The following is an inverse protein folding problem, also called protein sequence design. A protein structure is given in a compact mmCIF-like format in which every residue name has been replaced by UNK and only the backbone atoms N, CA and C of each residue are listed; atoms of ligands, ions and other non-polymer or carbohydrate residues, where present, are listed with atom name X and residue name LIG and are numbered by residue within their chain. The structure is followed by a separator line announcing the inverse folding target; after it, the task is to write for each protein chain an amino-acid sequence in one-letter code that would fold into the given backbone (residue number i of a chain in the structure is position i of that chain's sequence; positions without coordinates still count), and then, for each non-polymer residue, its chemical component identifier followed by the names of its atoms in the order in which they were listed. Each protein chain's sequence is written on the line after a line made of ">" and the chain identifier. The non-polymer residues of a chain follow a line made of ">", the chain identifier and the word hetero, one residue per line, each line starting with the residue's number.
data_IF_917132979575
#
_entry.id   IF_917132979575
#
_cell.length_a   1.000
_cell.length_b   1.000
_cell.length_c   1.000
_cell.angle_alpha   90.00
_cell.angle_beta   90.00
_cell.angle_gamma   90.00
#
_symmetry.space_group_name_H-M   'P 1'
#
loop_
_entity.id
_entity.type
_entity.pdbx_description
1 polymer ?
#
# COMPACT_ATOMS: atom_id res chain seq x y z
N UNK A 1 -16.16 -36.99 -3.26
CA UNK A 1 -15.36 -35.50 -3.99
C UNK A 1 -16.74 -34.79 -4.53
N UNK A 2 -17.14 -33.37 -3.65
CA UNK A 2 -18.22 -32.64 -3.99
C UNK A 2 -17.90 -32.00 -5.67
N UNK A 3 -18.72 -31.45 -6.45
CA UNK A 3 -18.53 -30.64 -7.25
C UNK A 3 -18.02 -29.28 -7.04
N UNK A 4 -18.68 -29.18 -5.54
CA UNK A 4 -17.86 -27.72 -4.70
C UNK A 4 -16.21 -27.93 -5.01
N UNK A 5 -16.38 -29.21 -4.51
CA UNK A 5 -14.43 -29.11 -3.95
C UNK A 5 -13.96 -29.48 -5.37
N UNK A 6 -14.20 -29.95 -6.54
CA UNK A 6 -13.52 -29.64 -7.37
C UNK A 6 -13.36 -28.11 -8.37
N UNK A 7 -14.53 -27.11 -8.42
CA UNK A 7 -14.75 -26.03 -8.34
C UNK A 7 -13.82 -24.92 -6.94
N UNK A 8 -13.25 -25.66 -6.18
CA UNK A 8 -12.47 -25.27 -4.66
C UNK A 8 -11.23 -25.42 -5.26
N UNK A 9 -11.29 -26.64 -6.04
CA UNK A 9 -9.56 -26.51 -6.69
C UNK A 9 -9.45 -25.91 -7.61
N UNK A 10 -10.23 -25.22 -8.30
CA UNK A 10 -10.20 -24.37 -9.16
C UNK A 10 -10.89 -22.72 -8.86
N UNK A 11 -10.60 -22.56 -7.35
CA UNK A 11 -10.78 -21.19 -7.25
C UNK A 11 -9.38 -20.52 -7.21
N UNK A 12 -9.03 -19.53 -7.52
CA UNK A 12 -7.94 -19.06 -7.84
C UNK A 12 -7.68 -17.58 -6.71
N UNK A 13 -7.70 -18.25 -4.90
CA UNK A 13 -8.02 -17.26 -4.23
C UNK A 13 -6.48 -16.59 -4.13
N UNK A 14 -6.80 -15.00 -3.49
CA UNK A 14 -5.71 -14.07 -3.72
C UNK A 14 -5.64 -13.14 -2.43
N UNK A 15 -4.72 -12.94 -1.90
CA UNK A 15 -4.61 -12.07 -0.49
C UNK A 15 -4.12 -10.89 -1.47
N UNK A 16 -4.72 -9.47 -0.57
CA UNK A 16 -3.97 -8.50 -1.23
C UNK A 16 -3.22 -7.86 -0.19
N UNK A 17 -2.47 -7.01 -0.38
CA UNK A 17 -1.80 -6.14 0.83
C UNK A 17 -2.45 -4.73 0.18
N UNK A 18 -3.29 -3.88 0.83
CA UNK A 18 -3.55 -2.71 0.25
C UNK A 18 -2.95 -1.50 1.13
N UNK A 19 -1.52 -1.34 1.01
CA UNK A 19 -0.87 -0.26 1.29
C UNK A 19 -0.70 1.08 1.03
N UNK A 20 -0.55 1.81 1.36
CA UNK A 20 -0.48 3.49 0.97
C UNK A 20 0.42 3.76 0.12
N UNK A 21 1.66 3.11 0.21
CA UNK A 21 2.64 3.52 -0.83
C UNK A 21 2.37 2.78 -1.81
N UNK A 22 2.61 1.09 -1.54
CA UNK A 22 2.35 -0.58 -2.64
C UNK A 22 1.31 -0.56 -2.44
N UNK A 23 0.95 -1.50 -3.54
CA UNK A 23 -0.02 -2.78 -3.42
C UNK A 23 0.28 -4.06 -3.86
N UNK A 24 0.50 -5.33 -2.81
CA UNK A 24 1.06 -6.63 -3.15
C UNK A 24 -0.76 -7.41 -3.09
N UNK A 25 -0.35 -8.02 -4.35
CA UNK A 25 -1.37 -9.53 -4.27
C UNK A 25 -0.69 -10.50 -4.33
N UNK A 26 -1.15 -11.58 -3.87
CA UNK A 26 -0.57 -12.86 -3.13
C UNK A 26 -1.67 -14.18 -3.85
N UNK A 27 -1.16 -14.96 -5.06
CA UNK A 27 -2.34 -16.09 -5.39
C UNK A 27 -1.74 -17.17 -4.55
N UNK A 28 -3.05 -17.61 -4.21
CA UNK A 28 -2.71 -19.07 -3.70
C UNK A 28 -2.04 -19.87 -4.45
N UNK A 29 -1.24 -20.63 -4.46
CA UNK A 29 -0.11 -21.43 -4.81
C UNK A 29 0.87 -20.76 -5.79
N UNK A 30 0.73 -19.49 -5.97
CA UNK A 30 1.36 -18.92 -7.15
C UNK A 30 2.53 -17.72 -6.33
N UNK A 31 2.20 -17.36 -5.53
CA UNK A 31 3.42 -16.39 -4.99
C UNK A 31 2.33 -15.00 -4.96
N UNK A 32 3.47 -14.25 -4.75
CA UNK A 32 3.27 -12.95 -4.69
C UNK A 32 3.52 -12.52 -6.52
N UNK A 33 2.55 -12.19 -7.09
CA UNK A 33 2.08 -11.84 -8.49
C UNK A 33 1.77 -11.19 -9.08
N UNK A 34 2.09 -9.65 -7.89
CA UNK A 34 1.76 -7.99 -8.18
C UNK A 34 2.37 -7.29 -6.98
N UNK A 35 3.31 -6.49 -7.59
CA UNK A 35 4.30 -5.67 -6.37
C UNK A 35 3.74 -4.08 -7.37
N UNK A 36 3.12 -3.13 -7.19
CA UNK A 36 3.03 -1.82 -7.41
C UNK A 36 2.88 -0.98 -6.68
N UNK A 37 2.98 0.52 -7.08
CA UNK A 37 2.94 1.45 -5.97
C UNK A 37 1.25 1.85 -6.40
N UNK A 38 0.89 2.08 -5.19
CA UNK A 38 -0.33 2.49 -5.11
C UNK A 38 -0.98 3.70 -5.74
N UNK A 39 -1.11 3.86 -7.12
CA UNK A 39 -0.76 5.25 -7.90
C UNK A 39 -1.49 4.77 -9.11
N UNK A 40 -2.40 5.65 -9.19
CA UNK A 40 -3.36 5.43 -10.71
C UNK A 40 -3.62 6.94 -11.61
N UNK A 41 -2.78 6.70 -12.13
CA UNK A 41 -3.64 7.55 -13.58
C UNK A 41 -4.62 7.72 -13.81
N UNK A 42 -5.67 8.91 -14.36
CA UNK A 42 -6.81 9.24 -14.91
C UNK A 42 -6.89 10.03 -15.76
N UNK A 43 -7.08 9.93 -16.91
CA UNK A 43 -8.25 11.10 -17.50
C UNK A 43 -9.34 11.75 -16.93
N UNK A 44 -8.80 13.61 -16.84
CA UNK A 44 -9.84 14.22 -16.26
C UNK A 44 -11.79 14.55 -16.44
N UNK A 45 -10.92 13.92 -17.86
CA UNK A 45 -12.61 14.27 -18.82
C UNK A 45 -13.37 13.65 -18.72
N UNK A 46 -13.14 11.77 -18.70
CA UNK A 46 -13.75 10.82 -18.57
C UNK A 46 -13.66 9.77 -17.35
N UNK A 47 -12.34 10.28 -16.45
CA UNK A 47 -11.97 9.40 -15.65
C UNK A 47 -11.44 7.76 -15.96
N UNK A 48 -11.19 7.67 -16.94
CA UNK A 48 -10.65 6.19 -17.71
C UNK A 48 -9.30 6.43 -16.89
N UNK A 49 -9.19 4.68 -16.52
CA UNK A 49 -8.31 4.48 -15.92
C UNK A 49 -6.94 4.95 -17.27
N UNK A 50 -5.64 5.77 -17.34
CA UNK A 50 -4.83 5.78 -18.06
C UNK A 50 -3.85 4.82 -17.50
N UNK A 51 -3.42 4.91 -16.18
CA UNK A 51 -1.84 3.90 -16.05
C UNK A 51 -2.28 3.87 -14.37
N UNK A 52 -1.62 2.69 -13.82
CA UNK A 52 -1.92 2.09 -12.54
C UNK A 52 -0.40 2.24 -12.19
N UNK A 53 -0.22 1.89 -10.70
CA UNK A 53 1.44 1.29 -10.76
C UNK A 53 2.43 2.18 -11.23
N UNK A 54 3.47 1.75 -11.48
CA UNK A 54 5.00 2.01 -11.46
C UNK A 54 4.76 3.06 -12.99
N UNK A 55 4.14 3.26 -13.86
CA UNK A 55 3.06 4.17 -14.89
C UNK A 55 2.86 5.03 -15.10
N UNK A 56 1.89 5.12 -13.69
CA UNK A 56 1.22 6.13 -12.88
C UNK A 56 2.25 6.74 -11.54
N UNK A 57 2.93 6.38 -11.19
CA UNK A 57 4.37 6.97 -10.14
C UNK A 57 4.64 7.61 -10.97
N UNK A 58 5.73 7.34 -12.30
CA UNK A 58 6.54 8.30 -13.10
C UNK A 58 5.64 9.15 -13.59
N UNK A 59 4.43 9.46 -13.82
CA UNK A 59 3.97 10.45 -14.22
C UNK A 59 3.74 11.98 -12.86
N UNK A 60 4.10 11.24 -11.55
CA UNK A 60 3.77 12.40 -10.94
C UNK A 60 4.83 13.25 -10.66
N UNK A 61 3.98 14.81 -10.55
CA UNK A 61 4.89 16.00 -11.18
C UNK A 61 5.11 16.80 -12.45
N UNK A 62 4.88 15.14 -12.98
CA UNK A 62 5.46 15.35 -15.09
C UNK A 62 4.21 14.99 -15.62
N UNK A 63 2.56 15.24 -15.16
CA UNK A 63 1.80 14.88 -16.04
C UNK A 63 1.32 16.29 -16.83
N UNK A 64 0.41 15.78 -17.61
CA UNK A 64 -0.45 17.02 -18.37
C UNK A 64 -1.48 17.60 -17.81
N UNK A 65 -2.07 18.60 -18.17
CA UNK A 65 -3.19 18.99 -17.40
C UNK A 65 -4.39 17.88 -17.56
N UNK A 66 -4.53 17.20 -18.67
CA UNK A 66 -5.47 16.41 -18.97
C UNK A 66 -5.19 14.99 -17.81
N UNK A 67 -4.64 14.81 -17.46
CA UNK A 67 -4.25 13.58 -16.75
C UNK A 67 -3.83 13.95 -15.04
N UNK A 68 -5.11 13.10 -14.16
CA UNK A 68 -4.94 13.73 -12.76
C UNK A 68 -4.26 12.29 -12.65
N UNK A 69 -3.15 12.50 -11.43
CA UNK A 69 -2.61 11.23 -11.06
C UNK A 69 -2.95 11.20 -9.27
N UNK A 70 -3.07 10.42 -8.86
CA UNK A 70 -3.70 10.11 -7.63
C UNK A 70 -3.42 8.70 -6.81
N UNK A 71 -3.05 9.32 -5.61
CA UNK A 71 -2.91 8.10 -4.51
C UNK A 71 -4.05 8.04 -4.05
N UNK A 72 -4.82 6.93 -4.18
CA UNK A 72 -6.25 6.39 -3.67
C UNK A 72 -6.43 6.15 -1.84
N UNK A 73 -5.25 5.79 -1.38
CA UNK A 73 -4.79 5.21 -0.34
C UNK A 73 -4.27 6.45 0.30
N UNK A 74 -4.34 6.62 1.65
CA UNK A 74 -3.84 7.70 2.17
C UNK A 74 -3.91 7.48 4.19
N UNK A 75 -3.09 7.05 4.79
CA UNK A 75 -2.31 6.84 6.18
C UNK A 75 -3.38 5.33 6.01
N UNK A 76 -3.70 4.76 5.54
CA UNK A 76 -3.78 3.28 5.24
C UNK A 76 -5.60 3.17 5.02
N UNK A 77 -6.26 4.15 4.96
CA UNK A 77 -7.53 4.34 4.70
C UNK A 77 -7.96 4.38 2.93
N UNK A 78 -8.98 4.44 2.82
CA UNK A 78 -9.38 4.14 1.24
C UNK A 78 -10.15 5.98 1.50
N UNK A 79 -9.36 6.90 0.64
CA UNK A 79 -9.63 8.34 0.53
C UNK A 79 -10.17 8.65 -0.75
N UNK A 80 -10.10 7.42 -2.12
CA UNK A 80 -10.99 7.99 -3.01
C UNK A 80 -11.45 6.52 -3.52
N UNK A 81 -12.68 5.88 -3.48
CA UNK A 81 -13.39 5.05 -3.45
C UNK A 81 -13.03 4.53 -4.68
N UNK A 82 -13.69 5.74 -5.65
CA UNK A 82 -13.86 5.17 -7.51
C UNK A 82 -12.42 5.03 -7.72
N UNK A 83 -11.70 5.22 -8.02
CA UNK A 83 -10.49 5.43 -7.57
C UNK A 83 -9.68 3.66 -7.05
N UNK A 84 -9.95 3.53 -6.38
CA UNK A 84 -9.60 2.29 -5.25
C UNK A 84 -10.59 1.46 -5.84
N UNK A 85 -11.72 1.13 -6.09
CA UNK A 85 -12.48 0.60 -6.69
C UNK A 85 -11.80 -0.62 -8.18
N UNK A 86 -11.45 1.07 -8.73
CA UNK A 86 -11.27 1.11 -10.57
C UNK A 86 -9.61 0.00 -10.25
N UNK A 87 -8.74 0.70 -9.35
CA UNK A 87 -7.67 -0.12 -9.31
C UNK A 87 -7.63 -1.51 -8.71
N UNK A 88 -8.45 -1.98 -7.73
CA UNK A 88 -8.31 -3.09 -7.12
C UNK A 88 -9.61 -3.86 -8.55
N UNK A 89 -10.50 -4.04 -9.39
CA UNK A 89 -10.81 -4.14 -10.54
C UNK A 89 -9.69 -4.75 -11.50
N UNK A 90 -8.26 -3.74 -11.72
CA UNK A 90 -7.70 -4.30 -12.63
C UNK A 90 -6.69 -5.05 -11.95
N UNK A 91 -6.30 -4.62 -10.75
CA UNK A 91 -5.21 -5.84 -10.05
C UNK A 91 -5.79 -7.37 -10.19
N UNK A 92 -6.95 -7.50 -9.36
CA UNK A 92 -7.54 -8.89 -9.31
C UNK A 92 -7.89 -8.84 -11.31
N UNK A 93 -8.02 -8.43 -11.87
CA UNK A 93 -8.27 -9.08 -13.21
C UNK A 93 -6.92 -9.63 -13.69
N UNK A 94 -5.63 -8.98 -13.09
CA UNK A 94 -4.23 -9.27 -14.15
C UNK A 94 -3.98 -10.39 -13.12
N UNK A 95 -4.31 -10.48 -12.09
CA UNK A 95 -3.45 -11.65 -10.88
C UNK A 95 -4.48 -13.04 -11.09
N UNK A 96 -5.72 -12.96 -12.35
CA UNK A 96 -6.40 -14.36 -12.27
C UNK A 96 -5.92 -14.39 -13.64
N UNK A 97 -5.14 -14.03 -14.73
CA UNK A 97 -4.60 -14.04 -15.57
C UNK A 97 -4.74 -14.29 -17.18
N UNK A 98 -6.90 -14.70 -16.95
CA UNK A 98 -7.61 -15.10 -17.77
C UNK A 98 -8.93 -14.85 -17.11
N UNK A 99 -10.24 -14.28 -17.97
CA UNK A 99 -11.34 -14.37 -17.62
C UNK A 99 -11.78 -15.22 -17.07
N UNK A 100 -11.88 -15.67 -15.94
CA UNK A 100 -12.38 -16.94 -15.23
C UNK A 100 -13.72 -16.72 -15.10
N UNK A 101 -14.38 -17.89 -15.24
CA UNK A 101 -16.26 -17.92 -15.14
C UNK A 101 -16.54 -17.75 -13.28
N UNK A 102 -15.22 -18.17 -12.49
CA UNK A 102 -15.55 -17.84 -11.19
C UNK A 102 -14.86 -17.09 -10.59
N UNK A 103 -15.24 -16.10 -10.14
CA UNK A 103 -15.04 -14.88 -9.14
C UNK A 103 -13.89 -15.49 -7.63
N UNK A 104 -12.92 -14.72 -7.99
CA UNK A 104 -11.96 -15.17 -6.37
C UNK A 104 -12.34 -15.01 -5.16
N UNK A 105 -12.35 -15.67 -4.30
CA UNK A 105 -12.11 -14.80 -3.05
C UNK A 105 -10.87 -13.99 -2.34
N UNK A 106 -11.17 -13.38 -1.89
CA UNK A 106 -10.16 -12.10 -1.63
C UNK A 106 -10.04 -11.91 0.12
N UNK A 107 -8.61 -12.13 0.75
CA UNK A 107 -8.35 -11.80 1.88
C UNK A 107 -7.45 -10.47 1.78
N UNK A 108 -7.82 -9.37 2.52
CA UNK A 108 -7.30 -8.18 2.58
C UNK A 108 -6.85 -7.97 3.58
N UNK A 109 -5.34 -7.43 3.84
CA UNK A 109 -4.98 -6.44 4.96
C UNK A 109 -5.64 -5.08 5.37
N UNK A 110 -5.64 -4.94 6.29
CA UNK A 110 -5.94 -3.94 7.24
C UNK A 110 -6.04 -3.32 7.97
N UNK A 111 -5.37 -2.24 8.73
CA UNK A 111 -4.83 -1.48 9.70
C UNK A 111 -5.74 -1.85 10.81
N UNK A 112 -4.51 -2.03 12.17
CA UNK A 112 -5.68 -2.34 13.49
C UNK A 112 -6.52 -1.05 13.93
N UNK A 113 -5.94 0.05 13.45
CA UNK A 113 -6.53 0.79 14.10
C UNK A 113 -8.00 1.37 12.52
N UNK A 114 -8.21 0.91 11.94
CA UNK A 114 -9.06 0.64 11.23
C UNK A 114 -10.85 1.01 11.76
N UNK A 115 -11.35 2.25 11.41
CA UNK A 115 -12.97 2.08 12.05
C UNK A 115 -13.87 1.24 11.05
N UNK A 116 -14.88 0.72 11.62
CA UNK A 116 -15.97 -0.09 11.28
C UNK A 116 -16.41 0.29 9.76
N UNK A 117 -16.45 1.42 9.55
CA UNK A 117 -17.22 2.69 8.06
C UNK A 117 -15.91 2.35 7.36
N UNK A 118 -14.34 2.24 7.52
CA UNK A 118 -13.69 1.75 6.62
C UNK A 118 -13.07 0.60 6.34
N UNK A 119 -13.79 -0.39 7.35
CA UNK A 119 -13.47 -1.82 7.14
C UNK A 119 -14.53 -2.18 6.31
N UNK A 120 -16.09 -1.42 6.28
CA UNK A 120 -16.94 -1.63 4.95
C UNK A 120 -16.42 -1.14 3.91
N UNK A 121 -15.85 0.15 3.87
CA UNK A 121 -15.37 0.72 2.87
C UNK A 121 -14.54 -0.44 1.76
N UNK A 122 -13.36 -0.74 2.43
CA UNK A 122 -12.36 -2.39 1.87
C UNK A 122 -12.87 -3.50 1.14
N UNK A 123 -14.17 -3.64 2.22
CA UNK A 123 -15.01 -5.05 1.55
C UNK A 123 -16.27 -5.00 0.58
N UNK A 124 -16.55 -3.66 0.24
CA UNK A 124 -17.83 -3.09 -0.45
C UNK A 124 -16.91 -2.84 -1.86
N UNK A 125 -15.60 -2.15 -2.08
CA UNK A 125 -14.32 -2.06 -2.97
C UNK A 125 -14.20 -3.28 -3.37
N UNK A 126 -13.65 -4.01 -2.86
CA UNK A 126 -13.29 -5.42 -3.27
C UNK A 126 -14.19 -6.34 -3.92
N UNK A 127 -15.48 -6.15 -3.64
CA UNK A 127 -16.68 -7.29 -4.00
C UNK A 127 -16.89 -6.21 -5.01
N UNK A 128 -17.34 -4.94 -5.73
CA UNK A 128 -17.20 -4.70 -6.29
C UNK A 128 -16.13 -4.34 -7.47
N UNK A 129 -15.15 -4.64 -6.98
CA UNK A 129 -14.12 -4.84 -7.98
C UNK A 129 -13.55 -6.68 -8.87
N UNK A 130 -14.43 -7.44 -8.18
CA UNK A 130 -15.06 -8.72 -8.67
C UNK A 130 -14.86 -9.85 -7.78
N UNK A 131 -14.35 -9.35 -6.72
CA UNK A 131 -14.27 -10.67 -5.40
C UNK A 131 -15.90 -11.00 -5.46
N UNK A 132 -15.66 -12.19 -4.94
CA UNK A 132 -16.53 -13.66 -4.98
C UNK A 132 -17.04 -12.63 -2.86
N UNK A 133 -16.07 -13.57 -2.74
CA UNK A 133 -16.13 -13.19 -1.18
C UNK A 133 -14.93 -12.30 -0.62
N UNK A 134 -14.86 -12.13 0.48
CA UNK A 134 -14.11 -10.86 0.99
C UNK A 134 -13.61 -11.46 2.71
N UNK A 135 -12.95 -11.45 2.89
CA UNK A 135 -12.28 -11.50 4.45
C UNK A 135 -11.17 -10.35 4.30
N UNK A 136 -11.30 -9.97 5.27
CA UNK A 136 -10.27 -8.98 6.48
C UNK A 136 -9.80 -9.52 7.24
N UNK A 137 -7.73 -9.13 7.34
CA UNK A 137 -7.20 -9.67 8.32
C UNK A 137 -6.68 -8.36 8.82
N UNK A 138 -6.22 -8.83 10.00
CA UNK A 138 -5.21 -7.49 10.77
C UNK A 138 -3.93 -7.20 10.40
N UNK A 139 -3.55 -6.10 9.96
CA UNK A 139 -2.10 -6.02 9.16
C UNK A 139 -0.95 -6.80 9.56
N UNK A 140 -0.74 -6.18 11.29
CA UNK A 140 0.09 -6.57 12.20
C UNK A 140 0.03 -8.06 12.37
N UNK A 141 -0.94 -8.45 12.50
CA UNK A 141 -1.08 -10.48 12.56
C UNK A 141 -0.49 -10.87 11.06
N UNK A 142 -0.72 -10.44 9.61
CA UNK A 142 -0.24 -10.58 8.46
C UNK A 142 1.08 -10.54 8.57
N UNK A 143 1.49 -9.04 9.33
CA UNK A 143 3.29 -8.79 9.62
C UNK A 143 3.43 -9.89 10.28
N UNK A 144 3.38 -9.84 11.47
CA UNK A 144 4.19 -11.25 12.62
C UNK A 144 3.98 -12.43 11.63
N UNK A 145 3.50 -13.02 11.07
CA UNK A 145 2.87 -14.31 9.82
C UNK A 145 3.60 -14.38 9.09
N UNK A 146 3.95 -13.17 8.58
CA UNK A 146 5.42 -13.19 7.27
C UNK A 146 6.33 -12.78 7.80
N UNK A 147 6.49 -12.72 8.96
CA UNK A 147 8.02 -12.87 9.91
C UNK A 147 8.28 -13.94 10.73
N UNK A 148 7.44 -14.98 10.59
CA UNK A 148 7.62 -16.08 11.33
C UNK A 148 7.36 -16.14 12.60
N UNK A 149 6.90 -14.85 13.28
CA UNK A 149 6.52 -15.04 14.49
C UNK A 149 5.70 -16.01 15.22
N UNK A 150 6.14 -16.88 16.24
CA UNK A 150 5.53 -17.87 17.04
C UNK A 150 4.19 -17.36 17.54
N UNK A 151 3.30 -16.06 16.68
CA UNK A 151 2.19 -15.58 17.51
C UNK A 151 0.70 -16.21 18.28
N UNK A 152 0.72 -18.04 18.21
CA UNK A 152 0.13 -18.94 18.08
C UNK A 152 0.70 -19.59 19.62
N UNK A 153 1.61 -19.29 20.21
CA UNK A 153 2.09 -19.57 21.48
C UNK A 153 2.21 -18.67 22.68
N UNK A 154 1.65 -19.11 23.71
CA UNK A 154 1.34 -17.98 25.00
C UNK A 154 2.82 -17.24 25.36
N UNK A 155 3.37 -16.19 24.17
CA UNK A 155 4.42 -15.76 24.64
C UNK A 155 4.09 -14.62 23.57
N UNK A 156 4.52 -13.26 24.32
CA UNK A 156 4.06 -12.26 23.89
C UNK A 156 5.06 -11.60 22.56
N UNK A 157 4.06 -11.32 21.03
CA UNK A 157 4.93 -11.04 20.33
C UNK A 157 5.27 -9.91 19.81
N UNK A 158 5.96 -8.70 20.00
CA UNK A 158 5.84 -7.51 19.31
C UNK A 158 6.07 -7.30 18.20
N UNK A 159 5.30 -6.40 17.37
CA UNK A 159 5.53 -6.54 15.39
C UNK A 159 5.22 -4.71 15.72
N UNK A 160 5.93 -4.38 15.09
CA UNK A 160 6.11 -2.79 14.52
C UNK A 160 6.70 -2.94 12.63
N UNK A 161 5.52 -2.14 12.45
CA UNK A 161 5.26 -2.50 10.91
C UNK A 161 5.36 -0.76 10.14
N UNK A 162 6.76 -0.50 9.94
CA UNK A 162 6.56 1.18 9.07
C UNK A 162 5.95 1.42 7.66
N UNK A 163 4.95 1.43 7.45
CA UNK A 163 4.36 1.61 6.42
C UNK A 163 4.96 2.84 5.66
N UNK A 164 4.00 3.78 4.10
CA UNK A 164 3.85 4.74 3.95
C UNK A 164 3.40 5.73 4.47
N UNK A 165 2.30 5.63 4.93
CA UNK A 165 1.44 6.58 5.63
C UNK A 165 1.16 6.53 7.46
N UNK A 166 1.27 5.35 7.52
CA UNK A 166 1.18 4.86 8.82
C UNK A 166 2.56 3.43 9.90
N UNK A 167 2.46 4.10 11.03
CA UNK A 167 3.17 2.93 11.57
C UNK A 167 2.16 2.09 12.48
N UNK A 168 2.00 0.73 12.44
CA UNK A 168 1.41 -0.09 13.41
C UNK A 168 2.40 -0.64 14.36
N UNK A 169 1.72 -0.74 15.31
CA UNK A 169 2.79 -1.42 16.59
C UNK A 169 1.77 -2.41 16.92
N UNK A 170 2.17 -3.92 17.36
CA UNK A 170 0.69 -5.03 18.16
C UNK A 170 2.07 -5.63 19.10
N UNK A 171 1.19 -5.91 20.34
CA UNK A 171 2.19 -6.85 21.11
C UNK A 171 0.68 -8.24 20.67
N UNK A 172 1.27 -9.73 20.26
CA UNK A 172 0.16 -10.49 20.08
C UNK A 172 0.81 -11.94 20.46
N UNK A 173 -0.47 -12.65 21.00
CA UNK A 173 -0.42 -14.37 21.78
C UNK A 173 -1.47 -14.73 21.54
N UNK A 174 -1.05 -15.67 21.35
CA UNK A 174 -2.31 -16.98 21.52
C UNK A 174 -3.15 -16.70 20.39
N UNK A 175 -2.50 -16.12 19.27
CA UNK A 175 -3.67 -15.48 17.90
C UNK A 175 -4.13 -14.21 17.91
N UNK A 176 -3.74 -13.88 19.38
CA UNK A 176 -4.89 -12.67 19.54
C UNK A 176 -4.21 -11.32 19.61
N UNK A 177 -4.22 -9.82 19.27
CA UNK A 177 -3.76 -8.87 19.47
C UNK A 177 -4.23 -8.70 21.04
N UNK A 178 -3.38 -8.66 21.92
CA UNK A 178 -3.49 -7.79 23.15
C UNK A 178 -3.21 -6.49 23.14
N UNK A 179 -2.94 -5.77 22.68
CA UNK A 179 -2.59 -4.03 22.35
C UNK A 179 -2.36 -3.83 21.08
N UNK A 180 -2.84 -2.71 20.63
CA UNK A 180 -1.95 -2.00 19.21
C UNK A 180 -1.51 -0.87 19.65
N UNK A 181 -1.13 0.14 18.68
CA UNK A 181 -1.11 1.34 18.76
C UNK A 181 -1.08 1.33 16.96
N UNK A 182 -1.86 2.86 16.76
CA UNK A 182 -1.44 2.60 14.83
C UNK A 182 -1.54 4.41 14.87
N UNK A 183 -0.46 4.72 14.36
CA UNK A 183 0.27 6.29 14.34
C UNK A 183 0.40 6.75 13.22
N UNK A 184 -0.64 7.81 12.55
CA UNK A 184 0.27 8.29 11.09
C UNK A 184 1.36 8.66 11.04
N UNK A 185 2.20 8.27 11.04
CA UNK A 185 3.47 8.95 10.64
C UNK A 185 4.27 7.05 10.01
N UNK A 186 4.97 7.69 8.88
CA UNK A 186 5.16 6.61 8.13
C UNK A 186 6.57 7.25 7.05
N UNK A 187 6.91 6.75 5.72
CA UNK A 187 7.86 6.96 4.59
C UNK A 187 7.24 8.62 4.03
N UNK A 188 5.91 8.68 4.31
CA UNK A 188 5.36 9.78 3.26
C UNK A 188 5.67 10.72 4.23
N UNK A 189 5.70 11.28 5.80
CA UNK A 189 6.51 12.12 6.66
C UNK A 189 7.32 12.06 6.62
N UNK A 190 8.27 11.19 6.54
CA UNK A 190 9.72 11.07 6.03
C UNK A 190 9.84 12.39 5.00
N UNK A 191 9.60 11.80 4.43
CA UNK A 191 9.62 12.43 2.43
C UNK A 191 9.48 13.82 2.86
N UNK A 192 7.93 14.29 3.21
CA UNK A 192 7.60 15.35 3.90
C UNK A 192 8.89 16.24 4.41
N UNK A 193 9.02 15.53 5.57
CA UNK A 193 9.98 16.90 6.24
C UNK A 193 11.45 16.76 5.83
N UNK A 194 12.23 15.98 4.79
CA UNK A 194 12.95 15.86 3.68
C UNK A 194 12.85 17.43 3.01
N UNK A 195 11.85 17.41 2.57
CA UNK A 195 11.58 18.29 1.75
C UNK A 195 11.55 20.28 2.52
N UNK A 196 10.97 19.63 3.53
CA UNK A 196 10.19 20.99 4.43
C UNK A 196 12.75 21.33 5.02
N UNK A 197 13.06 20.58 5.08
CA UNK A 197 14.33 20.62 5.69
C UNK A 197 15.23 21.25 4.36
N UNK A 198 15.21 20.94 3.24
CA UNK A 198 16.00 21.27 2.32
C UNK A 198 14.88 22.74 1.66
N UNK A 199 13.73 22.89 1.79
CA UNK A 199 13.11 24.25 1.74
C UNK A 199 14.08 25.73 2.70
N UNK A 200 13.58 25.21 3.93
CA UNK A 200 14.06 26.05 5.03
C UNK A 200 15.79 26.36 5.11
N UNK A 201 16.39 25.22 5.01
CA UNK A 201 18.22 25.24 5.37
C UNK A 201 18.89 25.85 4.05
N UNK A 202 18.35 25.72 2.73
CA UNK A 202 18.86 25.47 1.22
C UNK A 202 18.17 26.34 0.39
N UNK A 203 17.00 27.14 0.51
CA UNK A 203 15.68 27.87 -0.41
C UNK A 203 16.01 26.74 -1.43
N UNK A 204 16.04 25.62 -1.00
CA UNK A 204 15.87 24.50 -2.50
C UNK A 204 14.86 23.42 -2.65
N UNK A 205 14.16 23.59 -3.51
CA UNK A 205 12.19 23.14 -3.18
C UNK A 205 12.87 21.62 -4.24
N UNK A 206 11.93 20.44 -3.54
CA UNK A 206 12.51 19.24 -4.60
C UNK A 206 10.98 18.68 -4.49
N UNK A 207 10.47 17.79 -5.37
CA UNK A 207 9.47 16.94 -5.24
C UNK A 207 9.44 15.83 -4.56
N UNK A 208 8.65 15.26 -3.89
CA UNK A 208 8.25 14.42 -3.40
C UNK A 208 9.12 12.75 -3.54
N UNK A 209 9.14 12.81 -4.44
CA UNK A 209 9.97 11.35 -5.90
C UNK A 209 11.61 11.80 -5.07
N UNK A 210 12.39 12.99 -5.25
CA UNK A 210 13.21 13.18 -4.95
C UNK A 210 13.59 13.06 -3.95
N UNK A 211 12.97 13.57 -2.69
CA UNK A 211 12.87 13.38 -1.35
C UNK A 211 12.99 11.88 -0.80
N UNK A 212 11.65 11.73 -1.36
CA UNK A 212 12.00 9.12 -1.73
C UNK A 212 13.38 9.07 -1.60
N UNK A 213 14.15 9.31 -2.70
CA UNK A 213 15.32 9.17 -3.40
C UNK A 213 16.61 9.19 -2.31
N UNK A 214 16.14 10.27 -1.97
CA UNK A 214 17.05 10.96 -0.29
C UNK A 214 17.06 10.06 0.97
N UNK A 215 16.25 9.89 1.13
CA UNK A 215 15.27 8.82 2.22
C UNK A 215 15.85 7.40 1.88
N UNK A 216 16.07 7.15 0.45
CA UNK A 216 16.35 5.70 0.10
C UNK A 216 17.59 5.53 -0.18
N UNK A 217 18.60 6.61 -0.52
CA UNK A 217 20.07 6.68 -0.73
C UNK A 217 21.34 6.95 0.42
N UNK A 218 20.73 8.31 1.33
CA UNK A 218 21.68 8.91 2.34
C UNK A 218 21.00 8.45 3.16
N UNK A 219 19.41 8.13 3.80
CA UNK A 219 19.04 8.43 4.78
C UNK A 219 19.49 7.58 5.86
N UNK A 220 19.99 7.63 7.43
CA UNK A 220 19.71 7.04 8.89
C UNK A 220 19.14 7.70 9.51
N UNK A 221 18.63 6.55 10.43
CA UNK A 221 17.87 6.69 11.81
C UNK A 221 19.13 6.49 13.09
N UNK A 222 20.40 6.31 12.62
CA UNK A 222 20.96 5.73 13.49
C UNK A 222 22.40 6.35 12.71
N UNK A 223 23.62 6.97 13.77
CA UNK A 223 25.02 7.44 13.04
C UNK A 223 25.57 5.94 12.36
N UNK A 224 25.87 6.31 11.38
CA UNK A 224 26.83 6.04 10.59
C UNK A 224 28.22 6.03 10.85
N UNK A 225 29.48 4.74 10.55
CA UNK A 225 30.58 5.29 10.52
C UNK A 225 30.94 6.37 9.85
N UNK A 226 30.90 5.56 8.51
CA UNK A 226 30.85 6.72 7.51
C UNK A 226 29.47 7.38 6.43
N UNK A 227 29.60 8.60 6.52
CA UNK A 227 28.42 9.50 6.16
C UNK A 227 28.09 9.29 5.32
N UNK A 228 27.01 8.59 4.28
CA UNK A 228 26.48 8.60 3.03
C UNK A 228 26.60 10.48 2.07
N UNK A 229 26.40 10.96 0.87
CA UNK A 229 26.14 11.60 0.32
C UNK A 229 25.92 11.71 -0.89
N UNK A 230 25.05 12.50 -1.73
CA UNK A 230 24.19 12.21 -2.73
C UNK A 230 24.49 14.27 -3.21
N UNK A 231 24.47 14.18 -4.26
CA UNK A 231 23.63 15.87 -5.28
C UNK A 231 22.34 15.62 -5.31
N UNK A 232 21.90 16.63 -5.49
CA UNK A 232 20.37 16.96 -5.23
C UNK A 232 20.80 17.98 -6.23
N UNK A 233 19.16 17.87 -6.87
CA UNK A 233 18.66 18.73 -8.12
C UNK A 233 17.42 19.40 -7.79
N UNK A 234 16.68 20.71 -7.58
CA UNK A 234 15.65 21.77 -6.93
C UNK A 234 15.58 22.46 -7.46
N UNK A 235 14.59 23.28 -7.27
CA UNK A 235 14.37 24.51 -7.91
C UNK A 235 14.91 25.61 -6.75
N UNK A 236 14.99 26.24 -7.19
CA UNK A 236 15.42 27.67 -6.02
C UNK A 236 13.90 28.37 -5.93
N UNK A 237 13.96 28.58 -4.87
CA UNK A 237 12.51 29.27 -4.18
C UNK A 237 13.12 30.35 -4.27
N UNK A 238 13.73 31.71 -4.15
CA UNK A 238 14.24 32.63 -4.39
C UNK A 238 13.90 33.50 -5.68
N UNK A 239 15.07 32.76 -6.24
CA UNK A 239 15.08 33.04 -7.93
C UNK A 239 14.40 32.67 -8.65
N UNK A 240 13.69 31.61 -8.55
CA UNK A 240 12.44 30.89 -9.29
C UNK A 240 13.25 29.49 -10.48
#
# INVERSE_FOLDING_TARGET
>A
MSLLDFFGMMANDIAIDLGTANTLVYKKHGGIVIDEPSVVAVSTDNKKIIAIGSQAKMMLGKNPDEVRVIKPLKDGVIADFQVTELMLRNLIMRAQKKRLLVRPRVIVCVPSGITEVEKRAVRDSALHAGAREVYLISEPVAAAIGADLPIDMACGNMVMDIGGGTSEIAVISLSHIVVHNSIRVGGDKMDTDIINYLRKKNNLFVGVQTAEKIKMEIGSAYPLKQELVMDVRGRDIVSG
#
